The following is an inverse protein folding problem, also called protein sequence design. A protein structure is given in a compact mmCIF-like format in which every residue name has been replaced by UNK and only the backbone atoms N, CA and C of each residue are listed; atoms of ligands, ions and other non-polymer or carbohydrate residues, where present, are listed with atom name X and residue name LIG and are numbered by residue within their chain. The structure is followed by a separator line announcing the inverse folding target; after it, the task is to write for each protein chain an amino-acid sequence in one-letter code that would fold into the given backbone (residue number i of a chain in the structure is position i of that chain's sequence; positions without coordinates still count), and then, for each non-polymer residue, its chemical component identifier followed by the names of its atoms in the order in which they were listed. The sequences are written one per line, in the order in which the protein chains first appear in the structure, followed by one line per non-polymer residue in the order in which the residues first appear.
data_IF_485880666987
#
_entry.id   IF_485880666987
#
_cell.length_a   1.000
_cell.length_b   1.000
_cell.length_c   1.000
_cell.angle_alpha   90.00
_cell.angle_beta   90.00
_cell.angle_gamma   90.00
#
_symmetry.space_group_name_H-M   'P 1'
#
loop_
_entity.id
_entity.type
_entity.pdbx_description
1 polymer ?
#
# COMPACT_ATOMS: atom_id res chain seq x y z
N UNK A 1 24.98 -12.22 -17.96
CA UNK A 1 24.19 -13.25 -18.78
C UNK A 1 23.20 -13.74 -18.16
N UNK A 2 21.72 -13.51 -19.23
CA UNK A 2 20.26 -13.39 -19.02
C UNK A 2 20.20 -14.61 -18.48
N UNK A 3 19.65 -14.89 -17.56
CA UNK A 3 19.05 -15.95 -16.94
C UNK A 3 18.57 -16.82 -18.45
N UNK A 4 18.49 -18.31 -18.14
CA UNK A 4 17.48 -19.20 -19.05
C UNK A 4 16.38 -18.96 -19.19
N UNK A 5 15.21 -18.83 -17.87
CA UNK A 5 14.20 -18.51 -17.41
C UNK A 5 14.36 -17.05 -18.25
N UNK A 6 14.92 -16.13 -18.51
CA UNK A 6 14.49 -14.72 -19.41
C UNK A 6 14.28 -15.11 -20.69
N UNK A 7 15.21 -15.52 -20.86
CA UNK A 7 15.50 -15.85 -22.80
C UNK A 7 14.01 -16.54 -23.41
N UNK A 8 13.66 -17.72 -22.79
CA UNK A 8 12.65 -18.47 -22.80
C UNK A 8 11.29 -17.69 -22.79
N UNK A 9 10.82 -16.78 -21.48
CA UNK A 9 10.34 -16.20 -21.75
C UNK A 9 10.08 -14.75 -23.23
N UNK A 10 11.23 -14.35 -22.87
CA UNK A 10 11.51 -13.25 -24.40
C UNK A 10 11.11 -13.83 -25.49
N UNK A 11 11.66 -14.79 -25.79
CA UNK A 11 11.02 -16.20 -26.90
C UNK A 11 9.58 -16.10 -26.81
N UNK A 12 9.00 -16.62 -26.10
CA UNK A 12 7.54 -17.15 -26.33
C UNK A 12 6.63 -15.55 -26.56
N UNK A 13 7.16 -14.57 -26.11
CA UNK A 13 6.45 -13.18 -26.12
C UNK A 13 7.03 -12.98 -27.61
N UNK A 14 8.05 -12.85 -27.91
CA UNK A 14 7.85 -12.53 -29.15
C UNK A 14 6.81 -13.21 -30.25
N UNK A 15 7.05 -14.96 -30.38
CA UNK A 15 6.13 -15.79 -31.14
C UNK A 15 4.87 -15.19 -30.95
N UNK A 16 4.25 -14.72 -29.49
CA UNK A 16 2.78 -14.31 -29.13
C UNK A 16 2.65 -12.70 -29.88
N UNK A 17 3.23 -11.92 -30.00
CA UNK A 17 3.41 -10.44 -31.13
C UNK A 17 3.50 -10.94 -32.41
N UNK A 18 3.82 -12.06 -32.65
CA UNK A 18 3.99 -12.16 -34.00
C UNK A 18 2.37 -12.70 -35.11
N UNK A 19 1.72 -13.13 -34.15
CA UNK A 19 0.44 -13.58 -34.59
C UNK A 19 -0.66 -12.63 -34.64
N UNK A 20 -0.57 -10.99 -34.07
CA UNK A 20 -1.48 -9.87 -34.08
C UNK A 20 -1.28 -9.24 -35.30
N UNK A 21 -2.37 -9.69 -36.05
CA UNK A 21 -2.95 -9.02 -37.26
C UNK A 21 -3.63 -7.86 -36.75
N UNK A 22 -2.75 -6.89 -36.75
CA UNK A 22 -2.95 -5.56 -36.52
C UNK A 22 -4.40 -4.96 -37.53
N UNK A 23 -4.34 -5.06 -38.72
CA UNK A 23 -5.87 -5.60 -39.15
C UNK A 23 -7.11 -5.65 -38.70
N UNK A 24 -6.95 -6.26 -37.69
CA UNK A 24 -8.04 -7.29 -37.01
C UNK A 24 -8.34 -6.39 -35.43
N UNK A 25 -8.16 -5.21 -35.42
CA UNK A 25 -8.27 -4.10 -34.82
C UNK A 25 -9.12 -3.19 -34.62
N UNK A 26 -10.80 -3.11 -34.90
CA UNK A 26 -11.62 -2.37 -34.72
C UNK A 26 -11.43 -0.88 -34.16
N UNK A 27 -11.40 -0.14 -34.77
CA UNK A 27 -11.68 1.47 -34.35
C UNK A 27 -12.64 2.04 -33.28
N UNK A 28 -12.21 2.45 -32.31
CA UNK A 28 -13.04 2.81 -31.32
C UNK A 28 -13.95 4.02 -31.85
N UNK A 29 -15.00 4.07 -32.27
CA UNK A 29 -16.38 4.94 -32.56
C UNK A 29 -16.55 5.96 -30.87
N UNK A 30 -16.28 6.94 -31.04
CA UNK A 30 -16.91 7.82 -29.81
C UNK A 30 -18.47 8.00 -29.95
N UNK A 31 -19.12 7.88 -29.80
CA UNK A 31 -20.76 8.05 -29.69
C UNK A 31 -20.79 9.42 -29.48
N UNK A 32 -21.67 10.00 -30.55
CA UNK A 32 -22.48 11.38 -31.18
C UNK A 32 -23.53 11.93 -29.48
N UNK A 33 -23.63 13.07 -29.33
CA UNK A 33 -23.97 13.78 -28.20
C UNK A 33 -25.31 14.07 -28.39
N UNK A 34 -26.26 13.43 -27.95
CA UNK A 34 -27.92 14.15 -27.89
C UNK A 34 -27.81 14.68 -27.02
N UNK A 35 -28.60 15.73 -27.83
CA UNK A 35 -28.52 17.01 -26.65
C UNK A 35 -30.31 16.57 -25.89
N UNK A 36 -30.68 16.18 -24.86
CA UNK A 36 -31.91 16.14 -24.47
C UNK A 36 -32.29 17.51 -23.75
N UNK A 37 -33.16 18.07 -24.04
CA UNK A 37 -33.38 19.32 -23.66
C UNK A 37 -34.65 18.87 -22.41
N UNK A 38 -34.81 19.26 -21.03
CA UNK A 38 -35.54 18.92 -19.74
C UNK A 38 -35.73 20.52 -19.37
N UNK A 39 -36.82 21.03 -19.65
CA UNK A 39 -37.62 22.00 -19.04
C UNK A 39 -38.27 21.61 -17.61
N UNK A 40 -37.20 22.09 -16.97
CA UNK A 40 -37.71 22.24 -15.11
C UNK A 40 -37.92 23.11 -14.23
N UNK A 41 -39.23 23.85 -13.90
CA UNK A 41 -39.28 25.09 -13.20
C UNK A 41 -39.10 24.80 -12.07
N UNK A 42 -38.93 26.04 -11.18
CA UNK A 42 -38.09 26.19 -10.02
C UNK A 42 -39.11 25.93 -9.04
N UNK A 43 -38.75 25.05 -7.69
CA UNK A 43 -39.38 25.17 -6.37
C UNK A 43 -38.04 25.70 -5.29
N UNK A 44 -37.85 26.83 -5.19
CA UNK A 44 -37.23 27.40 -4.10
C UNK A 44 -37.52 26.75 -2.68
N UNK A 45 -37.01 25.33 -1.85
CA UNK A 45 -37.37 25.61 -0.25
C UNK A 45 -36.35 25.57 0.53
N UNK A 46 -36.29 26.71 0.66
CA UNK A 46 -34.92 27.56 1.70
C UNK A 46 -35.09 26.80 2.91
N UNK A 47 -33.88 26.26 3.38
CA UNK A 47 -33.39 25.47 4.57
C UNK A 47 -32.56 26.72 5.52
N UNK A 48 -33.40 26.91 6.61
CA UNK A 48 -33.07 27.65 7.51
C UNK A 48 -31.99 27.18 8.58
N UNK A 49 -30.93 28.20 8.52
CA UNK A 49 -29.60 27.61 9.59
C UNK A 49 -30.39 27.35 10.65
N UNK A 50 -30.58 26.83 11.40
CA UNK A 50 -30.43 26.73 12.80
C UNK A 50 -29.02 26.59 13.62
N UNK A 51 -28.63 27.65 14.28
CA UNK A 51 -27.55 28.00 14.71
C UNK A 51 -27.48 27.46 16.55
N UNK A 52 -27.32 26.10 16.36
CA UNK A 52 -27.02 25.97 18.21
C UNK A 52 -25.71 25.69 18.88
N UNK A 53 -25.79 26.81 19.57
CA UNK A 53 -24.17 27.29 19.87
C UNK A 53 -23.56 26.09 20.86
N UNK A 54 -22.42 26.13 20.08
CA UNK A 54 -21.25 25.27 20.58
C UNK A 54 -20.24 25.20 19.82
N UNK A 55 -19.15 25.99 20.01
CA UNK A 55 -17.96 26.99 18.88
C UNK A 55 -17.30 25.32 18.29
N UNK A 56 -17.94 24.94 17.27
CA UNK A 56 -17.04 24.74 16.00
C UNK A 56 -17.19 25.57 14.94
N UNK A 57 -16.58 26.48 14.58
CA UNK A 57 -16.49 27.31 12.90
C UNK A 57 -16.53 25.85 11.64
N UNK A 58 -17.64 25.56 11.25
CA UNK A 58 -17.65 24.88 10.38
C UNK A 58 -17.61 26.22 9.38
N UNK A 59 -16.56 26.07 8.39
CA UNK A 59 -16.32 27.01 7.65
C UNK A 59 -16.88 25.44 6.43
N UNK A 60 -18.07 26.37 5.83
CA UNK A 60 -18.68 25.11 4.89
C UNK A 60 -19.11 26.15 4.01
N UNK A 61 -18.95 25.80 2.29
CA UNK A 61 -19.41 26.38 1.66
C UNK A 61 -20.01 25.24 0.17
N UNK A 62 -20.78 25.84 -0.42
CA UNK A 62 -21.95 24.27 -1.44
C UNK A 62 -21.12 25.23 -2.57
N UNK A 63 -20.32 23.60 -3.11
CA UNK A 63 -19.92 23.92 -4.93
C UNK A 63 -20.80 23.04 -5.02
N UNK A 64 -22.05 24.19 -6.46
CA UNK A 64 -22.69 23.71 -7.47
C UNK A 64 -22.11 22.59 -8.63
N UNK A 65 -22.40 21.66 -8.60
CA UNK A 65 -21.99 20.64 -9.45
C UNK A 65 -23.05 20.03 -10.63
N UNK A 66 -22.95 19.20 -11.24
CA UNK A 66 -23.46 18.72 -12.57
C UNK A 66 -24.86 18.12 -11.73
N UNK A 67 -25.77 18.64 -11.34
CA UNK A 67 -27.13 18.21 -10.51
C UNK A 67 -27.23 17.75 -9.72
N UNK A 68 -26.18 17.81 -8.30
CA UNK A 68 -26.16 17.67 -6.59
C UNK A 68 -25.31 19.04 -6.37
N UNK A 69 -25.49 19.36 -4.97
CA UNK A 69 -25.04 20.26 -3.94
C UNK A 69 -24.06 19.33 -3.62
N UNK A 70 -22.82 19.85 -3.81
CA UNK A 70 -21.72 19.56 -2.85
C UNK A 70 -21.28 20.33 -1.47
N UNK A 71 -21.68 19.96 -0.56
CA UNK A 71 -21.00 20.39 0.55
C UNK A 71 -19.36 20.42 0.85
N UNK A 72 -19.04 21.45 0.57
CA UNK A 72 -17.47 21.54 1.30
C UNK A 72 -17.41 21.53 2.92
N UNK A 73 -16.85 20.87 3.94
CA UNK A 73 -16.88 21.41 5.25
C UNK A 73 -15.39 21.07 5.96
N UNK A 74 -14.93 22.26 6.54
CA UNK A 74 -13.76 22.27 7.41
C UNK A 74 -14.13 22.63 8.51
N UNK A 75 -13.84 21.56 9.58
CA UNK A 75 -14.34 21.80 11.27
C UNK A 75 -13.02 21.15 11.79
N UNK A 76 -12.62 21.43 12.84
CA UNK A 76 -11.97 20.38 13.84
C UNK A 76 -12.58 19.68 14.12
N UNK A 77 -13.74 18.97 13.91
CA UNK A 77 -14.84 18.18 13.98
C UNK A 77 -13.63 17.20 13.32
N UNK A 78 -13.91 15.73 13.81
CA UNK A 78 -13.14 14.36 13.11
C UNK A 78 -13.73 14.05 12.09
N UNK A 79 -12.84 14.28 10.89
CA UNK A 79 -12.92 13.96 9.29
C UNK A 79 -13.83 12.23 9.48
N UNK A 80 -14.88 12.01 8.40
CA UNK A 80 -15.82 10.85 8.87
C UNK A 80 -14.73 9.79 8.10
N UNK A 81 -14.52 8.27 8.94
CA UNK A 81 -13.58 7.49 8.83
C UNK A 81 -14.60 6.50 9.42
N UNK A 82 -14.54 5.27 8.34
CA UNK A 82 -13.36 5.39 6.87
C UNK A 82 -13.84 6.64 5.69
N UNK A 83 -12.75 7.24 5.24
CA UNK A 83 -13.28 8.18 4.21
C UNK A 83 -13.44 7.04 2.82
N UNK A 84 -14.33 7.38 1.71
CA UNK A 84 -14.34 6.41 0.68
C UNK A 84 -13.43 6.83 -0.14
N UNK A 85 -12.56 8.30 -0.16
CA UNK A 85 -11.33 8.22 -0.86
C UNK A 85 -10.76 9.74 0.21
N UNK A 86 -9.39 9.09 0.48
CA UNK A 86 -8.23 10.19 0.84
C UNK A 86 -7.27 11.18 -0.25
N UNK A 87 -7.43 12.38 0.17
CA UNK A 87 -6.97 13.29 -1.25
C UNK A 87 -5.62 13.72 -0.60
N UNK A 88 -4.18 13.09 0.13
CA UNK A 88 -3.04 13.74 0.60
C UNK A 88 -2.82 14.49 -0.14
N UNK A 89 -2.92 15.76 0.53
CA UNK A 89 -2.23 17.17 -0.04
C UNK A 89 -0.56 17.32 0.24
N UNK A 90 0.21 17.65 -1.30
CA UNK A 90 1.77 18.17 -1.02
C UNK A 90 2.09 18.38 0.23
N UNK A 91 3.51 17.98 0.50
CA UNK A 91 4.00 18.49 1.89
C UNK A 91 5.81 19.32 1.09
N UNK A 92 6.00 19.31 0.03
CA UNK A 92 7.54 19.32 0.06
C UNK A 92 8.52 17.97 0.03
N UNK A 93 8.09 17.35 1.36
CA UNK A 93 8.53 16.28 1.63
C UNK A 93 9.05 14.92 1.06
N UNK A 94 7.66 14.80 0.14
CA UNK A 94 7.74 13.89 -0.94
C UNK A 94 9.05 13.46 -1.47
N UNK A 95 9.34 12.08 -1.90
CA UNK A 95 10.77 11.36 -2.87
C UNK A 95 10.27 11.79 -3.62
N UNK A 96 9.16 11.40 -4.62
CA UNK A 96 9.13 11.58 -5.45
C UNK A 96 8.69 13.12 -5.92
N UNK A 97 9.28 14.29 -6.41
CA UNK A 97 9.08 15.17 -6.72
C UNK A 97 8.13 15.70 -8.08
N UNK A 98 7.75 14.70 -8.96
CA UNK A 98 7.33 14.52 -10.22
C UNK A 98 5.77 15.50 -9.99
N UNK A 99 4.98 14.88 -8.60
CA UNK A 99 3.74 15.19 -8.57
C UNK A 99 3.88 16.35 -7.94
N UNK A 100 4.36 16.85 -6.80
CA UNK A 100 4.62 17.92 -5.48
C UNK A 100 5.57 19.00 -6.10
N UNK A 101 6.68 19.27 -7.03
CA UNK A 101 7.48 19.94 -7.31
C UNK A 101 8.53 20.16 -5.87
N UNK A 102 8.53 19.19 -5.27
CA UNK A 102 9.00 19.25 -3.78
C UNK A 102 8.31 20.72 -2.93
N UNK A 103 7.42 21.39 -3.38
CA UNK A 103 6.67 22.34 -2.66
C UNK A 103 5.01 21.65 -1.78
N UNK A 104 5.29 22.23 -0.50
CA UNK A 104 3.91 22.41 -0.27
C UNK A 104 2.75 22.72 -1.02
N UNK A 105 1.76 21.86 -1.00
CA UNK A 105 0.31 22.67 -1.67
C UNK A 105 0.18 23.78 -0.90
N UNK A 106 -0.01 25.41 -1.58
CA UNK A 106 -0.24 26.99 -1.32
C UNK A 106 -1.83 26.63 -0.97
N UNK A 107 -1.98 27.58 0.21
CA UNK A 107 -3.96 28.42 0.18
C UNK A 107 -4.59 28.38 -1.01
N UNK A 108 -4.37 28.86 -2.17
CA UNK A 108 -4.70 28.90 -3.18
C UNK A 108 -4.87 27.66 -4.01
N UNK A 109 -4.25 26.57 -4.11
CA UNK A 109 -3.92 25.74 -4.56
C UNK A 109 -4.78 24.57 -3.35
N UNK A 110 -4.51 24.52 -2.43
CA UNK A 110 -5.75 23.77 -1.37
C UNK A 110 -7.19 24.02 -1.74
N UNK A 111 -7.82 25.15 -1.96
CA UNK A 111 -8.84 25.82 -1.78
C UNK A 111 -9.58 25.44 -3.45
N UNK A 112 -8.55 26.11 -4.13
CA UNK A 112 -8.83 25.19 -6.12
C UNK A 112 -9.02 23.94 -6.07
N UNK A 113 -7.92 22.95 -5.29
CA UNK A 113 -8.44 21.42 -4.73
C UNK A 113 -9.60 21.32 -4.52
N UNK A 114 -10.60 22.03 -2.98
CA UNK A 114 -11.81 21.83 -3.04
C UNK A 114 -12.82 21.71 -3.82
N UNK A 115 -12.32 22.80 -4.61
CA UNK A 115 -13.79 22.87 -5.49
C UNK A 115 -13.81 21.94 -6.97
N UNK A 116 -12.57 21.42 -6.99
CA UNK A 116 -12.56 20.80 -8.15
C UNK A 116 -12.34 19.21 -7.83
N UNK A 117 -12.20 19.12 -6.27
CA UNK A 117 -13.01 17.96 -5.66
C UNK A 117 -14.38 17.42 -5.94
N UNK A 118 -15.16 18.82 -5.44
CA UNK A 118 -16.51 18.51 -5.45
C UNK A 118 -17.22 18.54 -6.53
N UNK A 119 -16.52 19.19 -8.02
CA UNK A 119 -17.15 18.44 -9.23
C UNK A 119 -16.86 16.98 -9.82
N UNK A 120 -16.44 16.40 -9.02
CA UNK A 120 -15.60 15.18 -9.47
C UNK A 120 -17.25 14.43 -9.51
N UNK A 121 -17.77 13.60 -10.56
CA UNK A 121 -18.79 13.12 -10.59
C UNK A 121 -19.03 12.13 -9.53
N UNK A 122 -20.22 11.77 -9.00
CA UNK A 122 -19.88 10.86 -7.47
C UNK A 122 -19.50 11.43 -6.00
N UNK A 123 -19.01 11.98 -6.48
CA UNK A 123 -18.79 12.96 -4.99
C UNK A 123 -19.82 13.72 -4.14
N UNK A 124 -19.97 13.29 -2.83
CA UNK A 124 -21.38 13.74 -1.97
C UNK A 124 -20.50 14.82 -0.98
N UNK A 125 -20.00 14.54 -1.02
CA UNK A 125 -19.07 15.49 0.64
C UNK A 125 -17.46 15.50 0.26
N UNK A 126 -16.96 16.95 0.28
CA UNK A 126 -15.45 17.16 0.07
C UNK A 126 -15.48 17.85 2.16
N UNK A 127 -14.37 16.79 2.51
CA UNK A 127 -14.47 17.29 4.06
C UNK A 127 -12.99 17.84 4.54
N UNK A 128 -12.26 18.98 4.34
CA UNK A 128 -10.95 19.37 4.99
C UNK A 128 -10.66 18.73 6.60
N UNK A 129 -9.34 17.87 5.99
CA UNK A 129 -8.65 17.61 7.53
C UNK A 129 -7.60 18.53 7.68
N UNK A 130 -7.14 18.94 8.78
CA UNK A 130 -5.49 19.86 8.37
C UNK A 130 -4.48 18.85 9.31
N UNK A 131 -3.81 19.44 9.09
CA UNK A 131 -2.57 18.48 9.62
C UNK A 131 -2.30 18.18 11.05
N UNK A 132 -3.13 18.98 12.24
CA UNK A 132 -3.30 18.80 13.87
C UNK A 132 -4.33 17.39 13.69
N UNK A 133 -5.49 18.14 13.34
CA UNK A 133 -6.25 17.13 13.40
C UNK A 133 -5.84 15.16 12.64
N UNK A 134 -5.00 15.24 11.63
CA UNK A 134 -4.36 14.09 10.70
C UNK A 134 -3.45 13.57 11.99
N UNK A 135 -2.68 14.13 12.47
CA UNK A 135 -1.81 13.86 13.77
C UNK A 135 -2.29 13.28 14.66
N UNK A 136 -3.03 13.66 15.40
CA UNK A 136 -4.21 12.95 16.74
C UNK A 136 -4.71 11.98 16.18
N UNK A 137 -4.96 11.44 14.87
CA UNK A 137 -5.62 10.40 14.45
C UNK A 137 -4.44 9.43 13.89
N UNK A 138 -3.83 10.02 13.66
CA UNK A 138 -2.26 8.70 13.72
C UNK A 138 -1.49 8.13 14.64
N UNK A 139 -1.59 9.46 16.00
CA UNK A 139 -1.59 9.03 17.38
C UNK A 139 -2.46 7.86 18.14
N UNK A 140 -3.63 8.23 17.50
CA UNK A 140 -4.63 7.02 17.79
C UNK A 140 -4.31 6.30 17.12
N UNK A 141 -4.29 5.99 16.16
CA UNK A 141 -4.42 4.43 15.43
C UNK A 141 -2.97 3.19 15.57
N UNK A 142 -1.64 4.38 15.98
CA UNK A 142 -0.64 3.70 16.38
C UNK A 142 -0.76 3.65 17.66
N UNK A 143 -1.73 3.83 18.44
CA UNK A 143 -1.01 4.04 20.00
C UNK A 143 -0.76 2.71 20.72
N UNK A 144 -0.74 1.29 19.91
CA UNK A 144 0.10 0.11 20.60
C UNK A 144 1.64 -0.40 19.84
N UNK A 145 1.63 1.05 18.75
CA UNK A 145 3.12 1.18 18.19
C UNK A 145 4.13 2.08 18.78
N UNK A 146 4.69 2.51 20.12
CA UNK A 146 5.35 3.30 20.46
C UNK A 146 5.94 4.05 19.70
N UNK A 147 6.79 2.76 19.16
CA UNK A 147 8.01 3.11 18.69
C UNK A 147 7.85 3.58 17.14
N UNK A 148 6.83 3.46 16.42
CA UNK A 148 6.19 4.42 15.69
C UNK A 148 5.87 5.87 15.59
N UNK A 149 5.23 5.90 16.95
CA UNK A 149 4.99 6.68 17.06
C UNK A 149 5.72 8.18 17.31
N UNK A 150 6.62 7.52 18.42
CA UNK A 150 8.37 8.21 18.24
C UNK A 150 8.74 8.85 17.10
N UNK A 151 8.77 7.94 15.97
CA UNK A 151 9.52 8.49 15.26
C UNK A 151 8.49 9.38 13.64
N UNK A 152 7.67 9.32 13.91
CA UNK A 152 6.42 10.15 13.32
C UNK A 152 6.19 11.90 13.47
N UNK A 153 6.63 12.93 12.98
CA UNK A 153 6.38 13.92 13.47
C UNK A 153 5.04 14.92 12.96
N UNK A 154 4.16 15.77 13.68
CA UNK A 154 3.21 16.24 12.99
C UNK A 154 3.65 17.07 11.64
N UNK A 155 4.98 16.75 11.44
CA UNK A 155 5.42 17.67 9.85
C UNK A 155 5.21 16.47 8.86
N UNK A 156 5.49 14.95 9.02
CA UNK A 156 5.47 14.16 8.54
C UNK A 156 3.87 13.72 7.96
N UNK A 157 2.88 14.02 8.81
CA UNK A 157 1.31 13.83 7.89
C UNK A 157 0.87 15.57 7.51
N UNK A 158 0.59 15.03 6.02
CA UNK A 158 0.04 15.91 5.21
C UNK A 158 -1.86 16.10 5.73
N UNK A 159 -1.59 17.55 5.45
CA UNK A 159 -3.34 17.99 5.38
C UNK A 159 -4.42 16.98 3.91
N UNK A 160 -5.10 16.87 4.52
CA UNK A 160 -6.39 15.80 3.29
C UNK A 160 -7.63 16.08 3.19
N UNK A 161 -7.99 15.99 2.18
CA UNK A 161 -9.42 16.08 1.44
C UNK A 161 -10.02 14.66 1.77
N UNK A 162 -10.77 14.38 2.98
CA UNK A 162 -11.78 13.46 3.06
C UNK A 162 -12.93 13.17 2.03
N UNK A 163 -13.17 12.34 1.19
CA UNK A 163 -14.32 12.47 0.50
C UNK A 163 -15.38 11.41 0.73
N UNK A 164 -16.42 11.74 0.78
CA UNK A 164 -17.76 10.92 0.74
C UNK A 164 -18.68 10.76 -0.81
N UNK A 165 -18.66 9.78 -1.19
CA UNK A 165 -19.04 9.32 -2.39
C UNK A 165 -20.41 8.93 -2.16
N UNK A 166 -21.79 9.52 -3.08
CA UNK A 166 -23.15 9.01 -3.16
C UNK A 166 -22.89 7.36 -3.18
N UNK A 167 -24.08 7.01 -3.33
CA UNK A 167 -24.91 5.59 -2.86
C UNK A 167 -24.03 4.67 -4.48
N UNK A 168 -23.68 3.81 -4.75
CA UNK A 168 -23.33 2.77 -5.50
C UNK A 168 -22.37 3.32 -6.48
N UNK A 169 -21.18 4.52 -6.01
CA UNK A 169 -20.53 5.13 -6.70
C UNK A 169 -19.21 4.58 -6.30
N UNK A 170 -18.25 3.88 -7.54
CA UNK A 170 -16.82 3.60 -7.31
C UNK A 170 -15.99 4.04 -6.65
N UNK A 171 -15.26 4.21 -6.09
CA UNK A 171 -14.23 4.91 -5.73
C UNK A 171 -13.40 5.05 -6.13
N UNK A 172 -12.63 4.32 -7.47
CA UNK A 172 -11.69 3.61 -7.96
C UNK A 172 -11.59 4.73 -9.12
N UNK A 173 -12.76 5.48 -10.06
CA UNK A 173 -12.65 6.58 -10.97
C UNK A 173 -12.61 7.87 -10.44
N UNK A 174 -13.22 8.21 -8.93
CA UNK A 174 -12.73 9.23 -8.57
C UNK A 174 -11.26 9.47 -7.72
N UNK A 175 -10.52 8.28 -7.38
CA UNK A 175 -9.31 8.58 -6.81
C UNK A 175 -8.46 8.77 -8.41
N UNK A 176 -8.37 8.13 -9.34
CA UNK A 176 -7.81 8.34 -10.42
C UNK A 176 -7.67 9.79 -11.20
N UNK A 177 -9.31 10.44 -11.56
CA UNK A 177 -8.92 11.61 -11.40
C UNK A 177 -8.75 12.90 -10.68
N UNK A 178 -8.61 12.92 -8.95
CA UNK A 178 -8.63 13.40 -7.67
C UNK A 178 -6.51 13.00 -8.26
N UNK A 179 -5.70 12.32 -8.27
CA UNK A 179 -4.73 11.99 -8.55
C UNK A 179 -3.87 13.10 -9.34
N UNK A 180 -4.58 13.27 -10.25
CA UNK A 180 -4.15 14.47 -11.60
C UNK A 180 -3.90 15.65 -11.01
N UNK A 181 -5.00 15.86 -10.30
CA UNK A 181 -4.93 17.04 -9.78
C UNK A 181 -3.73 17.74 -8.77
N UNK A 182 -3.69 19.55 -9.50
CA UNK A 182 -2.36 19.98 -8.46
C UNK A 182 -2.34 20.22 -7.07
N UNK A 183 -1.12 19.91 -6.19
CA UNK A 183 -1.01 20.19 -5.26
C UNK A 183 -1.63 18.69 -4.82
N UNK A 184 -1.60 17.52 -5.23
CA UNK A 184 -2.20 16.19 -4.77
C UNK A 184 -0.81 15.52 -4.59
N UNK A 185 -0.03 15.38 -3.61
CA UNK A 185 0.75 13.94 -3.50
C UNK A 185 0.40 12.50 -3.83
N UNK A 186 -0.96 12.22 -2.98
CA UNK A 186 -0.90 10.80 -2.84
C UNK A 186 -2.96 10.77 -2.79
N UNK A 187 -3.32 9.71 -3.31
CA UNK A 187 -5.04 9.53 -3.04
C UNK A 187 -5.20 7.52 -2.77
N UNK A 188 -5.59 7.64 -1.67
CA UNK A 188 -5.87 6.24 -1.40
C UNK A 188 -7.75 6.04 -1.61
N UNK A 189 -7.83 5.04 -1.20
CA UNK A 189 -9.64 4.72 -1.05
C UNK A 189 -9.62 3.60 -0.37
N UNK A 190 -10.78 3.48 0.01
CA UNK A 190 -11.46 2.26 0.84
C UNK A 190 -10.94 1.22 0.36
N UNK A 191 -10.93 0.79 -0.91
CA UNK A 191 -10.28 -0.37 -1.67
C UNK A 191 -9.13 -0.69 -1.00
N UNK A 192 -8.22 0.24 -1.41
CA UNK A 192 -6.97 -0.11 -0.36
C UNK A 192 -6.94 0.13 0.17
N UNK A 193 -7.33 0.43 1.33
CA UNK A 193 -7.16 0.59 3.20
C UNK A 193 -8.07 -0.92 3.87
N UNK A 194 -9.39 -1.25 3.14
CA UNK A 194 -9.34 -2.65 3.41
C UNK A 194 -8.70 -3.52 2.96
N UNK A 195 -8.47 -3.45 1.94
CA UNK A 195 -6.89 -5.01 1.48
C UNK A 195 -6.21 -4.62 2.33
N UNK A 196 -5.64 -3.82 2.92
CA UNK A 196 -4.79 -4.32 3.91
C UNK A 196 -5.31 -4.20 5.42
N UNK A 197 -6.23 -4.15 5.52
CA UNK A 197 -6.62 -4.34 6.96
C UNK A 197 -6.93 -6.07 7.04
N UNK A 198 -7.28 -6.96 5.70
CA UNK A 198 -7.37 -8.38 5.13
C UNK A 198 -5.96 -9.13 5.39
N UNK A 199 -4.62 -7.92 5.19
CA UNK A 199 -3.77 -8.87 5.86
C UNK A 199 -2.63 -8.61 7.53
N UNK A 200 -3.91 -8.07 8.00
CA UNK A 200 -3.55 -7.22 9.33
C UNK A 200 -3.33 -8.72 10.45
N UNK A 201 -4.45 -9.84 10.15
CA UNK A 201 -4.73 -10.92 11.09
C UNK A 201 -4.06 -11.93 10.25
N UNK A 202 -2.78 -11.50 9.34
CA UNK A 202 -1.89 -12.74 8.81
C UNK A 202 -0.95 -13.63 9.82
N UNK A 203 -1.16 -14.95 10.02
CA UNK A 203 -0.15 -15.12 11.60
C UNK A 203 1.20 -15.10 11.20
N UNK A 204 2.00 -14.09 10.03
CA UNK A 204 3.36 -14.20 9.76
C UNK A 204 3.41 -13.04 9.98
N UNK A 205 5.10 -12.87 10.79
CA UNK A 205 5.42 -11.26 11.19
C UNK A 205 6.69 -11.29 10.39
N UNK A 206 6.95 -12.26 10.15
CA UNK A 206 8.76 -12.28 9.20
C UNK A 206 8.37 -13.41 8.63
N UNK A 207 8.93 -13.38 7.06
CA UNK A 207 10.14 -15.00 6.21
C UNK A 207 11.08 -14.43 6.55
N UNK A 208 11.88 -16.07 6.65
CA UNK A 208 12.91 -16.19 6.52
C UNK A 208 13.42 -17.02 5.68
N UNK A 209 13.46 -16.91 4.49
CA UNK A 209 14.11 -17.67 3.70
C UNK A 209 15.50 -18.40 3.35
N UNK A 210 15.60 -19.63 3.48
CA UNK A 210 16.25 -20.20 3.16
C UNK A 210 17.76 -20.16 1.89
N UNK A 211 19.17 -20.14 2.17
CA UNK A 211 19.53 -20.80 0.54
C UNK A 211 19.53 -21.87 0.56
N UNK A 212 19.34 -22.42 -0.93
CA UNK A 212 19.09 -23.40 -1.49
C UNK A 212 20.56 -23.44 -2.77
N UNK A 213 20.55 -24.32 -3.27
CA UNK A 213 21.57 -24.95 -4.48
C UNK A 213 21.73 -24.11 -5.77
N UNK A 214 20.34 -23.29 -6.11
CA UNK A 214 20.25 -22.16 -7.19
C UNK A 214 20.18 -20.75 -6.39
N UNK A 215 20.52 -20.98 -5.29
CA UNK A 215 20.73 -19.38 -4.88
C UNK A 215 22.24 -18.54 -5.49
N UNK A 216 21.93 -17.60 -6.29
CA UNK A 216 22.85 -16.69 -6.50
C UNK A 216 22.93 -15.65 -5.59
N UNK A 217 22.50 -15.20 -4.45
CA UNK A 217 22.54 -14.18 -3.99
C UNK A 217 24.34 -13.97 -3.26
N UNK A 218 24.32 -12.86 -3.17
CA UNK A 218 25.93 -13.08 -1.89
C UNK A 218 25.63 -13.72 -0.61
N UNK A 219 24.51 -13.56 0.41
CA UNK A 219 24.80 -13.82 1.43
C UNK A 219 24.60 -15.29 1.24
N UNK A 220 24.38 -16.06 0.00
CA UNK A 220 24.44 -17.61 0.17
C UNK A 220 25.64 -18.26 -0.07
N UNK A 221 26.25 -16.83 -1.60
CA UNK A 221 28.14 -17.37 -1.49
C UNK A 221 29.01 -17.68 -0.40
N UNK A 222 28.71 -16.25 0.61
CA UNK A 222 29.38 -16.50 1.73
C UNK A 222 29.05 -17.44 2.66
N UNK A 223 27.64 -17.80 2.75
CA UNK A 223 27.93 -18.99 3.66
C UNK A 223 28.11 -20.54 3.27
N UNK A 224 28.07 -20.63 1.91
CA UNK A 224 28.81 -21.52 1.20
C UNK A 224 30.54 -21.28 1.21
N UNK A 225 31.06 -20.30 1.24
CA UNK A 225 32.59 -20.41 1.13
C UNK A 225 33.02 -20.72 2.87
N UNK A 226 32.30 -20.37 3.61
CA UNK A 226 32.15 -20.85 5.19
C UNK A 226 32.05 -22.00 5.37
N UNK A 227 31.68 -22.70 4.41
CA UNK A 227 31.57 -23.90 4.55
C UNK A 227 32.37 -25.16 3.72
N UNK A 228 33.42 -24.54 3.20
CA UNK A 228 34.70 -25.09 2.49
C UNK A 228 35.19 -26.27 2.87
N UNK A 229 34.79 -26.53 3.57
CA UNK A 229 35.34 -27.85 4.70
C UNK A 229 34.31 -29.33 4.77
N UNK A 230 33.02 -28.92 4.03
CA UNK A 230 32.00 -29.65 4.03
C UNK A 230 31.81 -30.49 2.86
N UNK A 231 31.81 -31.43 3.08
CA UNK A 231 31.14 -32.35 1.44
C UNK A 231 29.86 -32.12 0.87
N UNK A 232 29.03 -31.42 2.05
CA UNK A 232 27.59 -31.14 1.76
C UNK A 232 27.52 -29.70 0.66
N UNK A 233 26.23 -29.93 -0.29
CA UNK A 233 26.16 -29.26 -1.51
C UNK A 233 25.63 -27.81 -1.24
N UNK A 234 25.38 -27.11 -2.53
CA UNK A 234 24.82 -25.77 -2.52
C UNK A 234 24.19 -25.40 -2.00
N UNK A 235 23.56 -24.43 -0.84
CA UNK A 235 22.45 -24.32 0.06
C UNK A 235 22.55 -25.11 1.29
N UNK A 236 21.67 -24.89 2.75
CA UNK A 236 21.57 -24.72 4.11
C UNK A 236 21.62 -26.18 3.98
N UNK A 237 22.26 -26.15 5.62
CA UNK A 237 22.88 -28.12 5.21
C UNK A 237 21.00 -28.08 6.67
N UNK A 238 21.23 -29.38 6.89
CA UNK A 238 19.41 -29.82 7.61
C UNK A 238 19.78 -29.39 9.00
N UNK A 239 21.42 -30.14 9.98
CA UNK A 239 22.11 -28.97 10.80
C UNK A 239 22.32 -28.15 10.99
N UNK A 240 22.12 -26.66 9.77
CA UNK A 240 22.72 -25.53 10.26
C UNK A 240 21.18 -24.85 10.27
N UNK A 241 19.63 -25.85 9.05
CA UNK A 241 18.66 -25.35 9.49
C UNK A 241 17.44 -25.85 10.40
N UNK A 242 18.23 -26.95 11.17
CA UNK A 242 17.92 -27.38 12.82
C UNK A 242 18.52 -25.85 13.76
N UNK A 243 19.82 -25.34 13.70
CA UNK A 243 20.50 -24.49 14.45
C UNK A 243 19.86 -23.47 14.34
N UNK A 244 19.18 -22.83 13.49
CA UNK A 244 18.88 -21.61 12.77
C UNK A 244 17.68 -21.64 13.24
N UNK A 245 16.89 -22.37 13.65
CA UNK A 245 15.27 -22.95 14.26
C UNK A 245 15.71 -22.89 15.66
N UNK A 246 16.36 -23.01 16.51
CA UNK A 246 16.51 -22.87 17.87
C UNK A 246 17.32 -21.93 17.93
N UNK A 247 17.83 -20.82 17.15
CA UNK A 247 18.16 -19.46 17.61
C UNK A 247 17.13 -18.66 16.98
N UNK A 248 16.37 -18.79 16.10
CA UNK A 248 14.88 -17.73 15.99
C UNK A 248 14.21 -18.41 17.06
N UNK A 249 13.76 -19.33 17.84
CA UNK A 249 12.77 -19.74 18.81
C UNK A 249 13.71 -18.87 20.06
N UNK A 250 14.59 -18.86 20.07
CA UNK A 250 15.25 -18.30 21.26
C UNK A 250 15.26 -16.99 20.98
N UNK A 251 15.19 -16.21 20.04
CA UNK A 251 14.94 -14.56 19.83
C UNK A 251 14.13 -14.05 21.00
N UNK A 252 14.50 -12.88 21.27
CA UNK A 252 13.64 -11.71 22.52
C UNK A 252 12.00 -11.60 21.77
N UNK A 253 10.97 -11.76 21.81
CA UNK A 253 10.01 -11.30 21.51
C UNK A 253 9.33 -12.33 20.67
N UNK A 254 10.04 -13.51 20.22
CA UNK A 254 9.62 -14.59 19.07
C UNK A 254 8.08 -15.29 19.78
N UNK A 255 7.35 -15.15 19.42
CA UNK A 255 6.29 -16.19 19.82
C UNK A 255 6.15 -17.62 19.20
N UNK A 256 6.51 -17.62 18.29
CA UNK A 256 6.41 -18.84 17.28
C UNK A 256 7.30 -18.87 16.20
N UNK A 257 7.88 -20.20 15.67
CA UNK A 257 8.05 -20.43 14.38
C UNK A 257 7.97 -21.64 13.51
N UNK A 258 7.19 -21.62 12.33
CA UNK A 258 6.83 -22.33 11.63
C UNK A 258 7.87 -22.54 10.55
N UNK A 259 8.30 -23.74 10.23
CA UNK A 259 9.29 -24.58 9.31
C UNK A 259 8.20 -24.61 7.84
N UNK A 260 8.47 -24.64 6.85
CA UNK A 260 8.06 -24.70 5.53
C UNK A 260 8.90 -25.41 4.70
N UNK A 261 8.69 -26.20 4.09
CA UNK A 261 9.48 -27.17 3.19
C UNK A 261 8.86 -26.30 2.28
N UNK A 262 10.02 -26.70 0.56
CA UNK A 262 9.84 -26.74 -0.45
C UNK A 262 8.45 -26.94 -0.77
N UNK A 263 8.32 -28.89 -0.38
CA UNK A 263 7.13 -29.04 -0.81
C UNK A 263 5.71 -28.23 -0.19
N UNK A 264 5.36 -27.60 1.04
CA UNK A 264 4.11 -27.19 1.66
C UNK A 264 4.20 -25.19 0.58
N UNK A 265 5.60 -24.70 0.45
CA UNK A 265 5.99 -23.64 -0.22
C UNK A 265 5.39 -23.71 -1.60
N UNK A 266 5.79 -25.20 -2.45
CA UNK A 266 4.92 -25.46 -3.57
C UNK A 266 3.65 -25.28 -4.31
N UNK A 267 3.07 -26.23 -2.19
CA UNK A 267 1.33 -25.97 -2.47
C UNK A 267 1.09 -24.44 -2.28
N UNK A 268 1.30 -23.76 -1.28
CA UNK A 268 1.05 -22.16 -1.12
C UNK A 268 1.42 -21.40 -2.57
N UNK A 269 2.27 -21.12 -3.60
CA UNK A 269 2.76 -21.10 -4.90
C UNK A 269 1.74 -21.32 -5.86
N UNK A 270 0.92 -22.71 -5.39
CA UNK A 270 0.09 -22.72 -6.54
C UNK A 270 -1.22 -22.56 -6.30
N UNK A 271 -1.54 -22.45 -4.98
CA UNK A 271 -2.72 -21.75 -4.66
C UNK A 271 -3.06 -20.28 -4.69
N UNK A 272 -1.33 -19.43 -4.41
CA UNK A 272 -1.53 -18.29 -4.70
C UNK A 272 -1.38 -17.82 -6.43
N UNK A 273 -0.99 -18.54 -7.42
CA UNK A 273 -0.89 -18.46 -8.68
C UNK A 273 -2.33 -19.48 -9.79
N UNK A 274 -3.31 -19.51 -8.97
CA UNK A 274 -4.01 -20.57 -9.78
C UNK A 274 -4.58 -19.82 -11.02
N UNK A 275 -4.75 -18.58 -11.20
CA UNK A 275 -5.21 -17.85 -12.49
C UNK A 275 -3.89 -17.49 -13.42
N UNK A 276 -2.75 -18.31 -13.20
CA UNK A 276 -1.38 -17.83 -13.74
C UNK A 276 -0.49 -19.75 -14.23
N UNK A 277 -1.67 -19.76 -15.44
CA UNK A 277 -0.85 -21.56 -15.95
C UNK A 277 0.87 -21.43 -15.87
N UNK A 278 0.71 -20.56 -16.92
CA UNK A 278 2.20 -20.56 -17.71
C UNK A 278 3.12 -20.51 -16.21
N UNK A 279 2.80 -19.48 -15.46
CA UNK A 279 3.71 -19.35 -13.77
C UNK A 279 4.12 -20.73 -13.71
N UNK A 280 2.72 -21.42 -13.06
CA UNK A 280 2.91 -22.58 -12.53
C UNK A 280 3.03 -23.64 -13.57
N UNK A 281 3.21 -24.05 -14.74
CA UNK A 281 3.77 -24.93 -15.55
C UNK A 281 4.94 -24.89 -15.54
N UNK A 282 5.75 -23.84 -15.65
CA UNK A 282 7.16 -23.29 -15.60
C UNK A 282 8.01 -23.38 -13.98
N UNK A 283 7.23 -23.35 -13.32
CA UNK A 283 7.71 -23.59 -12.08
C UNK A 283 8.01 -25.04 -10.84
N UNK A 284 8.76 -25.40 -10.89
CA UNK A 284 9.36 -26.57 -9.73
C UNK A 284 9.43 -26.85 -8.38
N UNK A 285 9.10 -27.78 -7.79
CA UNK A 285 9.39 -27.72 -6.05
C UNK A 285 10.47 -27.26 -5.67
N UNK A 286 11.61 -27.73 -6.40
CA UNK A 286 13.02 -27.66 -6.31
C UNK A 286 13.17 -25.82 -6.39
N UNK A 287 12.50 -25.18 -7.13
CA UNK A 287 12.53 -23.36 -7.46
C UNK A 287 12.13 -23.17 -6.35
N UNK A 288 11.46 -23.56 -4.90
CA UNK A 288 10.63 -23.24 -4.04
C UNK A 288 11.68 -23.21 -2.64
N UNK A 289 12.24 -21.50 -2.21
CA UNK A 289 12.82 -21.90 -0.97
C UNK A 289 12.05 -22.46 0.13
N UNK A 290 12.79 -23.31 0.72
CA UNK A 290 12.70 -23.59 2.53
C UNK A 290 12.70 -21.97 3.25
N UNK A 291 11.40 -22.06 4.26
CA UNK A 291 11.70 -20.88 4.61
C UNK A 291 10.99 -20.91 6.30
N UNK A 292 11.45 -20.02 7.66
CA UNK A 292 10.75 -19.63 8.74
C UNK A 292 9.79 -18.58 8.33
N UNK A 293 8.63 -19.08 8.96
CA UNK A 293 7.45 -18.19 9.42
C UNK A 293 7.74 -17.74 10.77
N UNK A 294 8.18 -16.50 11.12
CA UNK A 294 8.00 -16.34 12.29
C UNK A 294 7.22 -15.29 12.92
N UNK A 295 6.02 -16.09 14.17
CA UNK A 295 5.41 -14.55 14.54
C UNK A 295 5.93 -14.00 15.71
N UNK A 296 5.42 -12.86 16.06
CA UNK A 296 6.25 -11.91 17.27
C UNK A 296 5.24 -12.06 18.32
N UNK A 297 5.63 -11.47 19.63
CA UNK A 297 4.99 -10.98 20.36
C UNK A 297 4.50 -9.52 20.07
N UNK A 298 3.07 -8.98 20.73
CA UNK A 298 2.84 -7.88 20.70
C UNK A 298 3.77 -6.52 21.46
N UNK A 299 3.51 -5.61 20.69
CA UNK A 299 5.23 -4.31 20.79
C UNK A 299 6.35 -5.11 20.68
N UNK A 300 6.63 -6.29 20.53
CA UNK A 300 8.17 -6.52 19.85
C UNK A 300 8.50 -5.83 18.13
N UNK A 301 9.55 -5.14 18.32
CA UNK A 301 10.32 -4.34 17.28
C UNK A 301 11.04 -5.73 16.20
N UNK A 302 9.63 -5.97 15.50
CA UNK A 302 10.08 -6.60 13.80
C UNK A 302 11.31 -6.47 13.27
N UNK A 303 11.70 -4.90 12.95
CA UNK A 303 13.24 -4.76 12.42
C UNK A 303 14.06 -5.25 13.06
N UNK A 304 14.06 -5.22 13.98
CA UNK A 304 15.57 -5.79 15.31
C UNK A 304 15.74 -7.12 15.35
N UNK A 305 14.43 -7.90 14.99
CA UNK A 305 14.44 -9.24 15.09
C UNK A 305 14.79 -9.15 13.51
N UNK A 306 14.42 -8.95 12.93
CA UNK A 306 14.54 -9.37 10.78
C UNK A 306 15.83 -8.66 10.59
N UNK A 307 16.73 -7.51 11.19
CA UNK A 307 18.06 -6.83 11.34
C UNK A 307 19.17 -8.25 11.69
N UNK A 308 18.84 -9.07 12.59
CA UNK A 308 19.84 -10.08 13.28
C UNK A 308 19.31 -10.98 12.92
N UNK A 309 18.02 -11.54 12.07
CA UNK A 309 18.10 -12.51 11.04
C UNK A 309 19.14 -12.47 9.97
N UNK A 310 19.26 -11.47 9.18
CA UNK A 310 19.52 -10.86 7.73
C UNK A 310 21.51 -11.42 7.89
N UNK A 311 21.58 -11.25 8.73
CA UNK A 311 23.25 -11.85 9.16
C UNK A 311 23.19 -13.07 9.71
N UNK A 312 22.59 -14.00 9.26
CA UNK A 312 22.49 -15.60 10.19
C UNK A 312 22.93 -16.18 8.83
N UNK A 313 23.99 -17.25 9.01
CA UNK A 313 24.39 -17.92 7.96
C UNK A 313 23.63 -18.71 7.54
N UNK A 314 22.93 -19.41 6.26
CA UNK A 314 22.35 -20.00 5.18
C UNK A 314 20.82 -19.46 5.40
N UNK A 315 20.84 -18.62 5.61
CA UNK A 315 19.85 -16.95 5.33
C UNK A 315 20.26 -16.05 4.11
N UNK A 316 18.91 -17.17 3.34
CA UNK A 316 19.56 -15.92 1.96
C UNK A 316 18.24 -14.66 1.48
N UNK A 317 17.27 -14.65 2.21
CA UNK A 317 16.35 -13.15 2.76
C UNK A 317 15.45 -12.91 3.91
N UNK A 318 15.25 -12.35 3.99
CA UNK A 318 14.21 -11.94 5.17
C UNK A 318 13.40 -10.74 4.56
N UNK A 319 12.05 -11.22 4.79
CA UNK A 319 11.33 -10.16 4.39
C UNK A 319 10.37 -9.93 5.92
N UNK A 320 10.10 -8.86 6.33
CA UNK A 320 9.30 -8.14 7.73
C UNK A 320 7.82 -7.65 6.82
N UNK A 321 7.19 -8.23 6.75
CA UNK A 321 6.09 -8.23 6.74
C UNK A 321 5.20 -7.60 7.40
N UNK A 322 5.32 -7.24 8.90
CA UNK A 322 4.65 -6.50 9.88
C UNK A 322 5.12 -5.22 9.64
N UNK A 323 6.25 -4.90 9.00
CA UNK A 323 6.97 -3.43 9.05
C UNK A 323 6.55 -3.45 7.19
N UNK A 324 6.29 -3.63 6.78
CA UNK A 324 5.51 -3.66 5.14
C UNK A 324 4.26 -2.77 5.37
N UNK A 325 3.48 -4.21 5.90
CA UNK A 325 2.15 -3.80 6.30
C UNK A 325 2.08 -2.25 7.04
N UNK A 326 2.68 -2.16 8.17
CA UNK A 326 3.11 -0.69 8.80
C UNK A 326 3.02 0.87 8.01
N UNK A 327 4.21 0.50 7.23
CA UNK A 327 4.64 1.61 6.04
C UNK A 327 3.39 1.22 5.13
N UNK A 328 2.54 0.80 4.34
CA UNK A 328 1.68 0.63 3.91
C UNK A 328 0.33 1.73 4.50
N UNK A 329 0.32 1.02 5.61
CA UNK A 329 -0.89 2.03 6.15
C UNK A 329 -0.61 3.53 6.82
N UNK A 330 1.11 3.52 6.90
CA UNK A 330 1.41 4.91 7.15
C UNK A 330 1.16 5.65 6.07
N UNK A 331 1.20 5.10 5.00
CA UNK A 331 0.96 5.50 3.38
C UNK A 331 -0.44 5.96 2.90
N UNK A 332 -0.95 5.14 3.39
CA UNK A 332 -2.65 4.75 2.69
C UNK A 332 -3.48 5.45 3.61
N UNK A 333 -3.59 5.41 5.37
CA UNK A 333 -4.69 5.86 6.16
C UNK A 333 -4.51 7.32 6.48
N UNK A 334 -2.56 7.41 6.54
CA UNK A 334 -2.61 8.84 6.65
C UNK A 334 -1.76 10.11 5.80
N UNK A 335 -0.70 9.33 4.66
CA UNK A 335 -0.31 9.76 3.65
C UNK A 335 0.93 10.11 3.76
N UNK A 336 1.28 9.39 5.25
CA UNK A 336 2.61 9.35 5.19
C UNK A 336 3.82 8.81 4.48
N UNK A 337 4.42 9.90 3.66
CA UNK A 337 5.65 8.86 2.68
C UNK A 337 7.13 8.66 3.42
N UNK A 338 7.46 7.98 4.10
CA UNK A 338 8.22 7.99 5.11
C UNK A 338 9.53 6.83 4.18
N UNK A 339 10.51 6.78 4.05
CA UNK A 339 10.81 5.25 3.93
C UNK A 339 10.64 4.18 4.85
N UNK A 340 11.25 2.80 4.36
CA UNK A 340 10.65 1.84 5.32
C UNK A 340 12.30 1.48 6.48
N UNK A 341 12.84 2.12 6.09
CA UNK A 341 14.47 2.50 6.90
C UNK A 341 14.12 3.49 8.15
N UNK A 342 13.59 4.44 8.10
CA UNK A 342 12.54 5.68 8.67
C UNK A 342 11.85 5.19 9.30
N UNK A 343 10.78 4.00 8.86
CA UNK A 343 9.88 4.08 9.79
C UNK A 343 9.88 2.12 10.89
N UNK A 344 11.36 1.77 10.27
CA UNK A 344 11.63 0.08 10.47
C UNK A 344 13.14 0.12 10.66
N UNK A 345 13.83 1.09 11.15
CA UNK A 345 15.28 0.81 11.28
C UNK A 345 15.46 1.21 12.91
#
# INVERSE_FOLDING_TARGET
MNSPVEDRLREALGEAGATVEVGALRPLVVPDRRRFGVSMRLAAVGAAAVVVAGAATVVGFTVSGAGEEVSVASARAQAPDPADVSVFLCTGLEEDKQACQGRAATEQQTKALAESLGRLPGVARVFYEDREAAYERFRKAFAGQPGIVARVKADDVPASYRLTLGPGVRPQPVSAAAKTLPGVAQVSDRTVTETAARFRDKPVDISVFLCVGSSDLPSCKSYEASRRTSKHGKGITAEDTDELARAIKAMPGVQEVIFEDQEQAYENFKKAFTGNKALLAATKVTDMPMSFRVRLRAGTDSAKVAATLRTRPGVAQVVDQKCSLTQFRLMADHGISRMLTDVCG
#
